data_IF_996339580681
#
_entry.id   IF_996339580681
#
_cell.length_a   1.000
_cell.length_b   1.000
_cell.length_c   1.000
_cell.angle_alpha   90.00
_cell.angle_beta   90.00
_cell.angle_gamma   90.00
#
_symmetry.space_group_name_H-M   'P 1'
#
loop_
_entity.id
_entity.type
_entity.pdbx_description
1 polymer ?
#
# COMPACT_ATOMS: atom_id res chain seq x y z
N UNK A 1 -33.70 3.06 -20.97
CA UNK A 1 -33.49 1.79 -20.73
C UNK A 1 -31.74 1.72 -20.51
N UNK A 2 -30.62 2.58 -21.10
CA UNK A 2 -29.06 2.45 -20.75
C UNK A 2 -28.88 3.42 -18.74
N UNK A 3 -29.86 3.57 -18.20
CA UNK A 3 -29.59 4.42 -16.83
C UNK A 3 -30.20 3.03 -16.18
N UNK A 4 -31.41 2.06 -16.74
CA UNK A 4 -31.65 0.90 -15.42
C UNK A 4 -30.85 -0.05 -15.74
N UNK A 5 -30.23 -0.06 -16.31
CA UNK A 5 -28.77 -1.09 -16.93
C UNK A 5 -27.32 -1.08 -16.01
N UNK A 6 -27.43 0.47 -16.13
CA UNK A 6 -26.54 0.96 -15.03
C UNK A 6 -26.56 0.80 -13.53
N UNK A 7 -27.76 1.15 -12.78
CA UNK A 7 -27.93 0.50 -11.83
C UNK A 7 -28.20 -0.68 -11.27
N UNK A 8 -28.50 -1.34 -12.21
CA UNK A 8 -28.38 -3.17 -12.18
C UNK A 8 -27.28 -3.79 -11.90
N UNK A 9 -25.72 -3.09 -12.68
CA UNK A 9 -24.51 -3.01 -12.66
C UNK A 9 -24.36 -2.99 -11.58
N UNK A 10 -24.12 -1.94 -10.94
CA UNK A 10 -23.60 -1.08 -9.51
C UNK A 10 -24.33 -2.11 -8.53
N UNK A 11 -25.38 -2.60 -8.54
CA UNK A 11 -26.00 -3.51 -7.42
C UNK A 11 -25.26 -4.68 -7.40
N UNK A 12 -25.23 -5.15 -8.52
CA UNK A 12 -24.47 -6.67 -8.67
C UNK A 12 -22.93 -6.85 -8.55
N UNK A 13 -22.33 -5.41 -8.80
CA UNK A 13 -20.71 -5.43 -8.04
C UNK A 13 -20.94 -4.87 -6.61
N UNK A 14 -21.60 -4.46 -6.28
CA UNK A 14 -21.81 -3.80 -5.26
C UNK A 14 -22.15 -5.00 -4.06
N UNK A 15 -23.10 -5.71 -4.18
CA UNK A 15 -23.26 -7.42 -3.68
C UNK A 15 -22.26 -8.25 -4.06
N UNK A 16 -21.57 -8.40 -4.91
CA UNK A 16 -20.41 -9.44 -4.94
C UNK A 16 -19.35 -8.35 -4.43
N UNK A 17 -19.11 -7.69 -4.30
CA UNK A 17 -18.07 -7.20 -3.20
C UNK A 17 -18.45 -7.25 -1.67
N UNK A 18 -19.47 -6.91 -1.22
CA UNK A 18 -19.88 -7.73 -0.13
C UNK A 18 -20.07 -8.98 0.42
N UNK A 19 -20.15 -9.81 -0.73
CA UNK A 19 -20.31 -11.35 -0.43
C UNK A 19 -18.92 -11.60 -0.84
N UNK A 20 -17.71 -11.15 -1.00
CA UNK A 20 -16.34 -11.04 -1.42
C UNK A 20 -15.95 -10.86 0.02
N UNK A 21 -16.06 -9.92 0.51
CA UNK A 21 -15.86 -9.13 1.87
C UNK A 21 -16.09 -10.28 2.93
N UNK A 22 -17.18 -10.97 2.75
CA UNK A 22 -17.81 -12.04 3.66
C UNK A 22 -17.21 -13.17 3.69
N UNK A 23 -16.86 -13.49 2.96
CA UNK A 23 -16.27 -14.97 2.38
C UNK A 23 -14.55 -14.98 3.04
N UNK A 24 -14.23 -13.56 2.57
CA UNK A 24 -12.64 -13.26 3.21
C UNK A 24 -12.70 -13.05 4.69
N UNK A 25 -13.70 -12.67 5.42
CA UNK A 25 -13.85 -12.75 6.53
C UNK A 25 -13.86 -14.07 7.51
N UNK A 26 -14.68 -15.10 6.89
CA UNK A 26 -15.55 -16.09 7.22
C UNK A 26 -14.14 -17.07 6.89
N UNK A 27 -13.46 -16.88 6.00
CA UNK A 27 -12.51 -18.10 5.75
C UNK A 27 -10.98 -17.32 6.55
N UNK A 28 -11.26 -16.36 6.94
CA UNK A 28 -9.90 -15.61 8.39
C UNK A 28 -9.98 -16.28 9.28
N UNK A 29 -11.52 -16.20 9.88
CA UNK A 29 -11.87 -16.54 10.75
C UNK A 29 -11.40 -18.06 11.14
N UNK A 30 -12.20 -18.67 10.32
CA UNK A 30 -12.17 -20.60 10.24
C UNK A 30 -10.45 -20.89 10.27
N UNK A 31 -9.64 -20.30 9.58
CA UNK A 31 -7.71 -20.01 8.96
C UNK A 31 -7.26 -19.95 10.39
N UNK A 32 -7.93 -19.40 11.88
CA UNK A 32 -7.02 -18.69 12.98
C UNK A 32 -6.26 -18.02 12.53
N UNK A 33 -6.42 -16.81 11.21
CA UNK A 33 -5.38 -16.17 10.66
C UNK A 33 -4.55 -16.69 9.98
N UNK A 34 -4.14 -17.65 9.70
CA UNK A 34 -3.68 -18.05 8.23
C UNK A 34 -4.21 -18.06 7.44
N UNK A 35 -4.16 -17.23 6.72
CA UNK A 35 -5.09 -16.78 5.34
C UNK A 35 -5.09 -18.14 4.15
N UNK A 36 -6.13 -19.07 4.51
CA UNK A 36 -6.30 -20.04 3.80
C UNK A 36 -7.41 -19.84 2.49
N UNK A 37 -6.49 -19.49 1.39
CA UNK A 37 -6.75 -19.22 0.30
C UNK A 37 -7.75 -20.02 -0.26
N UNK A 38 -9.00 -19.71 -0.92
CA UNK A 38 -10.24 -21.20 -1.73
C UNK A 38 -9.11 -22.30 -2.63
N UNK A 39 -8.31 -22.15 -3.03
CA UNK A 39 -7.63 -22.74 -3.31
C UNK A 39 -6.31 -23.97 -2.07
N UNK A 40 -6.25 -23.65 -1.16
CA UNK A 40 -5.78 -24.23 0.31
C UNK A 40 -6.99 -25.25 0.52
N UNK A 41 -8.13 -24.70 1.08
CA UNK A 41 -9.55 -25.69 1.10
C UNK A 41 -9.97 -26.65 -0.03
N UNK A 42 -9.34 -26.29 -1.50
CA UNK A 42 -9.33 -27.28 -2.48
C UNK A 42 -8.07 -28.00 -2.98
N UNK A 43 -7.21 -28.11 -1.91
CA UNK A 43 -6.02 -28.67 -1.81
C UNK A 43 -4.56 -28.35 -2.94
N UNK A 44 -5.01 -27.25 -3.32
CA UNK A 44 -4.14 -26.57 -4.16
C UNK A 44 -3.15 -25.65 -3.94
N UNK A 45 -1.79 -25.93 -4.07
CA UNK A 45 -0.89 -24.78 -3.76
C UNK A 45 -1.14 -23.80 -4.17
N UNK A 46 -1.42 -22.99 -2.92
CA UNK A 46 -1.49 -21.19 -2.68
C UNK A 46 -0.49 -20.29 -2.63
N UNK A 47 0.09 -19.66 -3.57
CA UNK A 47 1.23 -18.62 -3.40
C UNK A 47 0.86 -17.94 -2.87
N UNK A 48 -0.14 -16.91 -2.37
CA UNK A 48 -0.61 -16.32 -1.52
C UNK A 48 -0.93 -16.12 -0.24
N UNK A 49 -0.75 -17.34 -0.20
CA UNK A 49 -1.65 -17.82 1.56
C UNK A 49 -0.36 -17.52 2.73
N UNK A 50 -1.27 -17.25 3.43
CA UNK A 50 0.44 -16.51 4.90
C UNK A 50 0.61 -16.37 4.67
N UNK A 51 0.38 -14.88 3.87
CA UNK A 51 1.09 -13.29 3.49
C UNK A 51 1.35 -12.84 4.66
N UNK A 52 0.13 -12.49 5.74
CA UNK A 52 0.18 -12.20 7.33
C UNK A 52 1.14 -12.56 7.86
N UNK A 53 0.64 -13.62 7.99
CA UNK A 53 1.73 -14.85 9.24
C UNK A 53 3.05 -14.50 9.04
N UNK A 54 3.67 -14.71 7.22
CA UNK A 54 4.97 -14.71 6.85
C UNK A 54 5.82 -13.28 7.60
N UNK A 55 4.46 -12.11 6.81
CA UNK A 55 5.11 -10.45 7.67
C UNK A 55 5.62 -10.32 9.04
N UNK A 56 4.62 -11.00 9.89
CA UNK A 56 4.27 -10.90 11.44
C UNK A 56 5.40 -11.77 11.64
N UNK A 57 5.90 -12.92 10.91
CA UNK A 57 7.32 -14.18 11.10
C UNK A 57 8.58 -13.23 10.86
N UNK A 58 8.43 -12.38 9.68
CA UNK A 58 9.51 -11.82 9.19
C UNK A 58 9.93 -10.52 9.63
N UNK A 59 8.85 -9.85 10.17
CA UNK A 59 9.01 -8.51 11.68
C UNK A 59 9.68 -9.24 12.82
N UNK A 60 9.89 -10.62 13.15
CA UNK A 60 10.40 -11.08 14.05
C UNK A 60 11.59 -11.49 13.93
N UNK A 61 12.34 -11.30 12.98
CA UNK A 61 13.72 -11.62 12.55
C UNK A 61 13.79 -12.92 12.19
N UNK A 62 12.61 -13.79 11.95
CA UNK A 62 12.85 -15.31 11.18
C UNK A 62 12.80 -15.44 10.00
N UNK A 63 13.16 -15.36 9.07
CA UNK A 63 13.60 -15.12 7.64
C UNK A 63 13.38 -16.39 7.02
N UNK A 64 13.87 -17.84 7.64
CA UNK A 64 13.63 -18.69 7.17
C UNK A 64 12.29 -19.43 7.34
N UNK A 65 11.96 -19.30 8.46
CA UNK A 65 10.07 -19.72 8.55
C UNK A 65 9.32 -18.26 7.95
N UNK A 66 9.50 -17.35 7.40
CA UNK A 66 8.89 -16.49 7.28
C UNK A 66 8.83 -16.95 5.31
N UNK A 67 9.89 -17.33 4.65
CA UNK A 67 9.85 -18.00 3.38
C UNK A 67 9.47 -19.42 3.40
N UNK A 68 9.29 -20.37 4.15
CA UNK A 68 8.46 -21.54 4.05
C UNK A 68 7.22 -21.02 4.56
N UNK A 69 6.73 -20.00 4.88
CA UNK A 69 5.48 -19.96 4.94
C UNK A 69 4.83 -18.86 3.86
N UNK A 70 5.48 -18.48 3.21
CA UNK A 70 4.89 -17.61 1.54
C UNK A 70 6.34 -16.67 1.56
N UNK A 71 7.00 -17.49 0.17
CA UNK A 71 8.41 -16.81 -0.34
C UNK A 71 8.19 -15.79 -1.04
N UNK A 72 6.88 -15.47 -1.62
CA UNK A 72 6.46 -14.04 -2.22
C UNK A 72 6.41 -13.03 -1.36
N UNK A 73 6.71 -13.03 0.04
CA UNK A 73 6.19 -11.89 0.92
C UNK A 73 7.74 -10.83 0.51
N UNK A 74 9.10 -11.39 0.38
CA UNK A 74 10.10 -11.06 0.27
C UNK A 74 9.72 -9.91 -1.27
N UNK A 75 8.93 -10.58 -2.48
CA UNK A 75 9.09 -10.06 -3.17
C UNK A 75 8.06 -8.30 -2.74
N UNK A 76 6.94 -9.02 -1.84
CA UNK A 76 6.08 -7.50 -1.78
C UNK A 76 6.60 -6.48 -0.75
N UNK A 77 8.07 -6.94 -0.21
CA UNK A 77 8.19 -6.25 0.82
C UNK A 77 9.60 -5.29 0.52
N UNK A 78 10.26 -5.86 -1.01
CA UNK A 78 10.96 -4.83 -1.72
C UNK A 78 10.25 -3.54 -2.25
N UNK A 79 8.68 -4.32 -3.22
CA UNK A 79 7.81 -3.38 -3.93
C UNK A 79 7.56 -2.37 -2.90
N UNK A 80 7.38 -2.78 -1.85
CA UNK A 80 6.93 -1.76 -0.69
C UNK A 80 8.24 -0.66 -0.32
N UNK A 81 9.11 -1.38 -0.42
CA UNK A 81 10.40 -0.72 0.08
C UNK A 81 10.95 0.36 -1.14
N UNK A 82 10.57 -0.15 -2.39
CA UNK A 82 11.05 0.57 -3.30
C UNK A 82 9.94 2.01 -3.76
N UNK A 83 8.77 1.73 -3.44
CA UNK A 83 7.65 2.92 -3.67
C UNK A 83 7.41 3.73 -2.46
N UNK A 84 8.19 3.04 -0.93
CA UNK A 84 8.34 4.14 -0.16
C UNK A 84 9.59 5.06 0.25
N UNK A 85 10.70 4.23 -1.08
CA UNK A 85 12.15 5.51 -1.28
C UNK A 85 11.52 6.66 -2.22
N UNK A 86 10.45 6.17 -3.14
CA UNK A 86 10.41 7.14 -4.35
C UNK A 86 9.60 8.23 -3.68
N UNK A 87 8.69 7.74 -2.95
CA UNK A 87 7.76 8.70 -1.99
C UNK A 87 8.65 9.64 -1.12
N UNK A 88 9.71 8.94 -0.27
CA UNK A 88 10.77 9.97 0.18
C UNK A 88 11.58 10.45 -0.61
N UNK A 89 11.95 10.53 -2.08
CA UNK A 89 12.69 11.02 -2.88
C UNK A 89 11.74 12.45 -3.37
N UNK A 90 10.55 12.07 -3.57
CA UNK A 90 9.91 12.91 -3.96
C UNK A 90 9.52 14.04 -2.99
N UNK A 91 9.53 13.50 -2.06
CA UNK A 91 8.82 14.53 -0.62
C UNK A 91 10.50 15.36 -0.47
N UNK A 92 11.49 14.86 -0.65
CA UNK A 92 12.63 15.42 -0.28
C UNK A 92 13.02 16.39 -1.56
N UNK A 93 12.82 16.20 -2.62
CA UNK A 93 13.04 17.06 -4.01
C UNK A 93 12.25 18.51 -3.92
N UNK A 94 10.61 18.16 -3.22
CA UNK A 94 9.94 18.64 -2.86
C UNK A 94 10.76 19.44 -2.00
N UNK A 95 11.02 18.83 -0.98
CA UNK A 95 11.32 20.23 0.24
C UNK A 95 12.65 21.06 -0.19
N UNK A 96 13.64 20.37 -1.32
CA UNK A 96 14.65 21.48 -1.06
C UNK A 96 14.02 22.23 -2.36
N UNK A 97 13.37 22.13 -3.47
CA UNK A 97 12.92 22.83 -4.47
C UNK A 97 11.80 23.69 -3.84
N UNK A 98 11.33 23.87 -2.57
CA UNK A 98 10.63 24.95 -1.45
C UNK A 98 11.48 25.75 -1.07
N UNK A 99 12.86 24.92 -0.50
CA UNK A 99 13.58 26.12 -0.21
C UNK A 99 14.59 26.81 -0.76
N UNK A 100 15.16 26.34 -1.98
CA UNK A 100 15.53 26.97 -2.99
C UNK A 100 14.77 28.36 -3.89
N UNK A 101 13.49 28.09 -3.59
CA UNK A 101 12.35 29.60 -4.02
C UNK A 101 11.97 30.38 -2.90
N UNK A 102 12.38 29.55 -1.44
CA UNK A 102 12.59 31.14 -0.78
C UNK A 102 13.86 31.47 -0.67
N UNK A 103 15.34 30.92 -1.34
CA UNK A 103 16.32 31.91 -1.45
C UNK A 103 16.21 33.38 -2.62
N UNK A 104 15.28 32.70 -3.82
CA UNK A 104 15.40 33.51 -4.81
C UNK A 104 14.61 34.98 -4.31
N UNK A 105 13.46 34.31 -3.15
CA UNK A 105 12.82 35.46 -2.51
C UNK A 105 13.06 36.47 -1.87
N UNK A 106 13.55 35.62 -0.88
CA UNK A 106 14.96 36.55 0.41
C UNK A 106 15.78 37.47 -0.96
N UNK A 107 16.50 37.17 -1.66
CA UNK A 107 17.18 37.84 -2.62
C UNK A 107 15.91 38.98 -2.83
N UNK A 108 14.96 38.55 -3.35
CA UNK A 108 14.19 39.81 -4.31
C UNK A 108 13.35 40.75 -3.19
N UNK A 109 13.17 40.40 -1.59
CA UNK A 109 12.62 41.15 -1.21
C UNK A 109 13.95 41.69 0.05
N UNK A 110 15.01 40.97 0.01
CA UNK A 110 16.48 42.10 0.28
C UNK A 110 16.80 43.34 -0.77
N UNK A 111 17.01 42.80 -1.71
CA UNK A 111 16.73 43.94 -2.95
C UNK A 111 15.73 45.14 -3.21
N UNK A 112 14.37 44.53 -2.65
CA UNK A 112 13.34 45.35 -2.87
C UNK A 112 13.39 46.42 -1.23
N UNK A 113 13.87 46.14 -0.19
CA UNK A 113 13.49 46.52 1.15
C UNK A 113 14.97 47.24 1.39
N UNK A 114 16.47 47.12 0.80
CA UNK A 114 17.82 47.68 0.85
C UNK A 114 17.29 49.25 0.88
N UNK A 115 16.44 50.00 0.70
CA UNK A 115 16.07 51.25 0.66
C UNK A 115 15.31 51.70 1.53
N UNK A 116 14.67 51.30 2.56
CA UNK A 116 14.27 51.67 3.63
C UNK A 116 15.00 51.82 4.93
N UNK A 117 16.02 52.34 4.75
CA UNK A 117 16.88 52.80 5.99
C UNK A 117 16.51 54.31 6.22
N UNK A 118 15.92 54.72 7.51
CA UNK A 118 15.94 56.05 7.99
C UNK A 118 16.90 56.73 8.03
#
# INVERSE_FOLDING_TARGET
MKTKWQIFKMGFISLNSIAMLAMMYGVSRYSHFRTSCILDALGQPCWGCNSLAALKVLVRGKWLKAFELNPLIFIWVLLLGSLGVNELYHRSKDYITQRSSLSWLDKLIKTMFKGIKD
#
